data_IF_242456725759
#
_entry.id   IF_242456725759
#
_cell.length_a   1.000
_cell.length_b   1.000
_cell.length_c   1.000
_cell.angle_alpha   90.00
_cell.angle_beta   90.00
_cell.angle_gamma   90.00
#
_symmetry.space_group_name_H-M   'P 1'
#
loop_
_entity.id
_entity.type
_entity.pdbx_description
1 polymer ?
#
# COMPACT_ATOMS: atom_id res chain seq x y z
N UNK A 1 -4.13 2.47 -21.26
CA UNK A 1 -3.65 3.22 -20.42
C UNK A 1 -5.23 3.62 -19.74
N UNK A 2 -4.79 2.67 -18.80
CA UNK A 2 -5.89 2.92 -17.52
C UNK A 2 -5.88 3.86 -16.33
N UNK A 3 -6.43 4.91 -17.10
CA UNK A 3 -5.95 5.71 -15.85
C UNK A 3 -7.62 5.86 -14.35
N UNK A 4 -7.42 4.71 -13.51
CA UNK A 4 -8.09 4.71 -12.53
C UNK A 4 -8.09 6.02 -11.78
N UNK A 5 -9.56 6.96 -12.49
CA UNK A 5 -9.66 7.87 -11.85
C UNK A 5 -10.34 7.98 -10.38
N UNK A 6 -9.46 8.55 -9.56
CA UNK A 6 -10.70 8.79 -8.13
C UNK A 6 -12.22 8.46 -8.07
N UNK A 7 -12.50 9.54 -8.80
CA UNK A 7 -13.95 9.83 -9.09
C UNK A 7 -14.61 8.63 -9.45
N UNK A 8 -14.38 7.78 -9.96
CA UNK A 8 -15.28 6.47 -10.49
C UNK A 8 -15.35 5.64 -9.22
N UNK A 9 -14.40 5.23 -8.50
CA UNK A 9 -14.16 4.63 -7.71
C UNK A 9 -15.17 4.80 -6.00
N UNK A 10 -15.27 6.35 -6.34
CA UNK A 10 -16.42 7.31 -5.30
C UNK A 10 -17.59 6.83 -5.49
N UNK A 11 -17.57 6.89 -6.67
CA UNK A 11 -19.22 7.09 -7.46
C UNK A 11 -19.46 5.40 -7.42
N UNK A 12 -18.87 4.72 -7.98
CA UNK A 12 -19.80 3.28 -8.00
C UNK A 12 -19.29 2.46 -6.16
N UNK A 13 -18.16 2.36 -5.73
CA UNK A 13 -18.00 2.08 -4.29
C UNK A 13 -17.58 2.69 -3.12
N UNK A 14 -18.52 3.78 -2.72
CA UNK A 14 -17.88 4.50 -1.96
C UNK A 14 -17.62 4.06 -0.43
N UNK A 15 -17.50 2.89 0.00
CA UNK A 15 -17.08 2.21 1.01
C UNK A 15 -15.29 2.03 0.57
N UNK A 16 -15.01 1.23 -0.40
CA UNK A 16 -13.90 1.22 -0.95
C UNK A 16 -12.73 2.66 -0.73
N UNK A 17 -13.76 3.56 -0.85
CA UNK A 17 -13.15 4.62 -0.73
C UNK A 17 -12.94 5.71 0.56
N UNK A 18 -13.22 4.76 1.83
CA UNK A 18 -12.96 4.98 2.97
C UNK A 18 -11.87 3.96 3.18
N UNK A 19 -11.86 2.66 2.77
CA UNK A 19 -11.12 2.09 2.75
C UNK A 19 -9.50 2.19 2.36
N UNK A 20 -9.41 2.93 1.01
CA UNK A 20 -8.51 3.88 0.51
C UNK A 20 -7.55 4.70 1.42
N UNK A 21 -8.25 5.52 2.36
CA UNK A 21 -7.60 6.14 3.92
C UNK A 21 -7.11 5.53 4.41
N UNK A 22 -7.75 4.44 4.69
CA UNK A 22 -7.05 2.81 5.59
C UNK A 22 -6.02 2.86 5.25
N UNK A 23 -5.73 2.43 4.02
CA UNK A 23 -4.19 1.62 3.53
C UNK A 23 -3.42 2.95 3.41
N UNK A 24 -3.58 4.30 3.16
CA UNK A 24 -2.76 5.36 2.94
C UNK A 24 -2.53 5.38 4.74
N UNK A 25 -3.33 5.43 6.04
CA UNK A 25 -2.85 5.67 7.29
C UNK A 25 -1.76 4.73 7.65
N UNK A 26 -2.45 3.41 7.20
CA UNK A 26 -1.50 2.31 7.64
C UNK A 26 0.05 2.22 6.67
N UNK A 27 -0.26 2.64 5.47
CA UNK A 27 1.07 2.66 4.89
C UNK A 27 1.84 3.93 5.10
N UNK A 28 1.53 4.34 5.87
CA UNK A 28 2.33 6.13 6.96
C UNK A 28 3.06 5.00 7.92
N UNK A 29 2.38 4.32 8.34
CA UNK A 29 3.00 3.47 9.89
C UNK A 29 4.08 2.73 8.97
N UNK A 30 3.65 1.96 8.31
CA UNK A 30 4.70 1.13 7.51
C UNK A 30 6.30 1.69 7.19
N UNK A 31 5.99 2.84 6.71
CA UNK A 31 7.15 3.48 5.99
C UNK A 31 7.96 4.33 7.07
N UNK A 32 7.17 4.42 8.36
CA UNK A 32 7.61 6.05 9.57
C UNK A 32 8.33 4.73 10.46
N UNK A 33 7.73 3.64 10.64
CA UNK A 33 8.25 2.69 11.31
C UNK A 33 9.33 1.49 11.72
N UNK A 34 10.07 1.32 12.75
CA UNK A 34 10.95 0.04 13.06
C UNK A 34 10.02 -0.99 12.19
N UNK A 35 9.04 -1.41 12.76
CA UNK A 35 8.15 -2.47 12.55
C UNK A 35 8.40 -3.23 10.90
N UNK A 36 8.55 -2.17 10.17
CA UNK A 36 8.68 -2.18 9.02
C UNK A 36 10.09 -3.48 8.86
N UNK A 37 10.89 -3.63 9.63
CA UNK A 37 11.77 -4.59 9.10
C UNK A 37 11.31 -6.02 10.24
N UNK A 38 10.45 -5.95 11.05
CA UNK A 38 9.61 -7.20 11.00
C UNK A 38 9.13 -7.98 9.78
N UNK A 39 8.41 -6.46 9.83
CA UNK A 39 7.06 -7.52 8.81
C UNK A 39 8.18 -7.87 7.26
N UNK A 40 9.19 -7.27 7.09
CA UNK A 40 10.00 -7.32 5.62
C UNK A 40 10.56 -9.22 5.79
N UNK A 41 10.71 -9.11 7.61
CA UNK A 41 11.59 -10.69 8.06
C UNK A 41 10.80 -11.85 7.53
N UNK A 42 9.38 -11.36 8.18
CA UNK A 42 8.59 -12.51 7.98
C UNK A 42 7.53 -12.70 6.93
N UNK A 43 7.74 -11.61 5.96
CA UNK A 43 7.30 -12.17 4.49
C UNK A 43 7.95 -12.35 3.94
N UNK A 44 6.93 -13.52 2.70
CA UNK A 44 7.92 -14.12 2.01
C UNK A 44 8.29 -13.99 0.74
N UNK A 45 8.94 -12.55 0.64
CA UNK A 45 9.96 -11.43 -0.39
C UNK A 45 11.54 -12.19 -0.22
N UNK A 46 11.79 -12.05 -1.29
CA UNK A 46 12.93 -12.35 -1.75
C UNK A 46 14.10 -11.16 -1.33
N UNK A 47 15.26 -11.40 -1.65
CA UNK A 47 16.26 -10.37 -1.80
C UNK A 47 16.00 -9.28 -2.16
N UNK A 48 15.89 -9.15 -3.47
CA UNK A 48 15.80 -7.97 -4.55
C UNK A 48 14.20 -7.57 -4.26
N UNK A 49 13.24 -7.88 -3.74
CA UNK A 49 12.03 -7.35 -3.36
C UNK A 49 11.97 -6.71 -2.19
N UNK A 50 12.71 -6.87 -1.05
CA UNK A 50 13.59 -6.69 0.55
C UNK A 50 13.78 -5.00 -0.58
N UNK A 51 15.01 -5.05 -1.21
CA UNK A 51 15.70 -3.55 -1.68
C UNK A 51 15.23 -3.05 -2.61
N UNK A 52 13.75 -3.48 -3.09
CA UNK A 52 12.94 -2.62 -3.90
C UNK A 52 12.14 -1.52 -2.77
N UNK A 53 11.69 -2.31 -2.13
CA UNK A 53 10.86 -1.49 -0.90
C UNK A 53 11.87 -0.80 0.08
N UNK A 54 13.01 -1.01 0.80
CA UNK A 54 13.82 -0.23 1.13
C UNK A 54 14.35 0.90 0.57
N UNK A 55 14.38 1.08 -1.11
CA UNK A 55 14.76 2.04 -1.94
C UNK A 55 13.26 2.95 -2.05
N UNK A 56 12.13 2.25 -1.67
CA UNK A 56 10.57 2.98 -1.95
C UNK A 56 10.73 3.82 -0.78
N UNK A 57 11.32 3.17 0.52
CA UNK A 57 11.12 3.90 1.96
C UNK A 57 12.25 5.43 1.87
N UNK A 58 13.30 5.07 1.47
CA UNK A 58 14.01 6.19 1.42
C UNK A 58 13.57 7.58 0.18
N UNK A 59 13.10 7.18 -1.22
CA UNK A 59 12.72 7.78 -1.62
C UNK A 59 11.56 8.52 -0.95
N UNK A 60 10.25 7.92 -0.05
CA UNK A 60 9.84 8.84 0.58
C UNK A 60 9.67 9.65 1.35
N UNK A 61 11.26 8.70 2.23
CA UNK A 61 12.32 9.97 3.52
C UNK A 61 12.61 10.72 2.97
N UNK A 62 12.96 11.02 2.03
CA UNK A 62 13.73 11.84 1.01
C UNK A 62 12.59 13.27 0.39
N UNK A 63 11.07 12.98 0.00
CA UNK A 63 10.18 13.64 -0.43
C UNK A 63 9.73 14.45 0.96
N UNK A 64 9.36 13.38 2.31
CA UNK A 64 9.38 13.98 3.36
C UNK A 64 10.24 15.43 3.51
N UNK A 65 11.65 15.29 3.73
CA UNK A 65 12.35 16.12 4.45
C UNK A 65 12.25 17.45 3.02
N UNK A 66 11.70 17.19 1.87
CA UNK A 66 11.80 18.49 1.15
C UNK A 66 11.00 19.29 1.44
N UNK A 67 9.75 18.37 1.81
CA UNK A 67 8.09 18.92 1.70
C UNK A 67 8.19 20.17 3.16
N UNK A 68 9.22 19.34 4.15
CA UNK A 68 9.27 19.70 5.35
C UNK A 68 9.67 20.91 5.41
N UNK A 69 11.10 20.82 4.99
CA UNK A 69 11.91 21.92 4.67
C UNK A 69 11.30 22.91 4.23
N UNK A 70 10.53 22.88 2.77
CA UNK A 70 9.37 24.21 2.25
C UNK A 70 8.29 24.35 3.25
N UNK A 71 7.79 23.50 3.52
CA UNK A 71 6.28 24.18 4.69
C UNK A 71 6.88 24.78 6.15
N UNK A 72 7.33 24.07 6.41
CA UNK A 72 8.60 24.49 7.87
C UNK A 72 7.13 24.01 8.89
N UNK A 73 6.98 23.01 9.25
CA UNK A 73 5.77 22.56 10.05
C UNK A 73 6.10 22.71 11.20
N UNK A 74 5.31 23.47 12.29
CA UNK A 74 4.93 23.87 13.62
C UNK A 74 4.00 22.95 14.61
N UNK A 75 3.39 21.87 13.84
CA UNK A 75 2.22 21.28 15.22
C UNK A 75 2.47 19.58 14.24
N UNK A 76 2.00 18.43 14.76
CA UNK A 76 2.46 17.43 14.20
C UNK A 76 0.93 17.20 13.36
N UNK A 77 -0.37 17.72 12.95
CA UNK A 77 -0.90 18.08 12.71
C UNK A 77 -0.33 18.44 11.26
N UNK A 78 0.53 19.29 10.90
CA UNK A 78 1.03 19.91 9.55
C UNK A 78 1.74 18.92 9.45
N UNK A 79 2.67 18.00 9.94
CA UNK A 79 3.55 17.12 9.36
C UNK A 79 2.56 16.33 8.66
N UNK A 80 1.58 15.47 9.69
CA UNK A 80 0.05 14.67 9.08
C UNK A 80 0.04 15.25 7.79
N UNK A 81 -0.32 16.27 7.45
CA UNK A 81 -0.84 16.77 6.43
C UNK A 81 0.28 16.48 4.85
N UNK A 82 1.26 16.71 5.27
CA UNK A 82 2.59 16.68 4.59
C UNK A 82 2.77 15.33 4.41
N UNK A 83 2.49 14.04 4.84
CA UNK A 83 2.63 12.86 4.42
C UNK A 83 1.49 12.75 3.93
N UNK A 84 0.40 12.76 4.08
CA UNK A 84 -1.03 12.61 3.49
C UNK A 84 -0.82 13.54 2.11
N UNK A 85 -0.23 14.46 1.90
CA UNK A 85 0.18 14.82 0.73
C UNK A 85 1.11 14.15 -0.14
N UNK A 86 2.35 13.87 0.56
CA UNK A 86 3.54 12.53 -0.62
C UNK A 86 2.39 11.16 -1.02
N UNK A 87 1.74 10.78 -0.14
CA UNK A 87 0.95 9.49 0.16
C UNK A 87 -0.25 9.39 -1.57
N UNK A 88 -0.46 10.60 -1.59
CA UNK A 88 -1.41 11.36 -2.23
C UNK A 88 -1.19 10.91 -3.65
N UNK A 89 0.31 11.33 -3.87
CA UNK A 89 0.44 11.35 -5.46
C UNK A 89 1.82 10.18 -5.47
N UNK A 90 1.76 9.21 -4.26
CA UNK A 90 2.87 7.98 -4.53
C UNK A 90 1.67 6.80 -4.79
N UNK A 91 0.84 6.61 -3.81
CA UNK A 91 -0.27 5.59 -3.65
C UNK A 91 -1.29 5.48 -5.08
N UNK A 92 -1.91 4.60 -5.68
CA UNK A 92 -3.08 4.44 -6.07
C UNK A 92 -3.70 2.77 -5.89
N UNK A 93 -4.91 2.96 -6.37
CA UNK A 93 -5.89 1.71 -5.79
C UNK A 93 -6.19 0.81 -7.53
N UNK A 94 -6.04 -0.50 -7.25
CA UNK A 94 -6.85 -1.05 -8.48
C UNK A 94 -7.71 -1.97 -7.79
N UNK A 95 -9.04 -2.51 -8.40
CA UNK A 95 -9.75 -3.56 -8.11
C UNK A 95 -9.63 -4.44 -9.30
N UNK A 96 -9.51 -5.70 -8.76
CA UNK A 96 -9.71 -6.71 -9.86
C UNK A 96 -11.13 -7.83 -8.69
N UNK A 97 -12.39 -7.59 -10.22
CA UNK A 97 -13.42 -8.17 -9.68
C UNK A 97 -13.46 -9.62 -10.26
N UNK A 98 -13.71 -10.75 -9.71
CA UNK A 98 -13.69 -12.21 -10.37
C UNK A 98 -15.44 -12.56 -9.63
N UNK A 99 -15.55 -12.88 -10.97
CA UNK A 99 -16.96 -13.61 -10.86
C UNK A 99 -17.72 -14.64 -10.99
N UNK A 100 -16.77 -15.79 -10.74
CA UNK A 100 -17.19 -17.44 -10.33
C UNK A 100 -15.36 -17.81 -9.81
N UNK A 101 -15.44 -17.33 -9.35
CA UNK A 101 -14.44 -18.00 -8.36
C UNK A 101 -14.21 -17.97 -7.04
N UNK A 102 -13.54 -18.84 -6.58
CA UNK A 102 -13.27 -18.77 -4.67
C UNK A 102 -12.40 -18.40 -4.46
N UNK A 103 -12.41 -17.56 -3.04
CA UNK A 103 -11.68 -16.62 -2.28
C UNK A 103 -10.00 -16.62 -3.11
N UNK A 104 -9.55 -18.28 -2.46
CA UNK A 104 -8.05 -18.51 -2.46
C UNK A 104 -8.20 -18.47 -4.02
N UNK A 105 -8.88 -18.69 -5.11
CA UNK A 105 -8.81 -19.37 -6.26
C UNK A 105 -8.49 -17.94 -7.26
N UNK A 106 -9.14 -17.03 -6.64
CA UNK A 106 -9.30 -15.42 -6.91
C UNK A 106 -7.94 -14.65 -6.53
N UNK A 107 -7.08 -14.81 -5.33
CA UNK A 107 -6.21 -14.69 -4.70
C UNK A 107 -4.88 -14.68 -5.69
N UNK A 108 -5.19 -16.03 -5.94
CA UNK A 108 -3.52 -16.60 -6.82
C UNK A 108 -3.49 -16.37 -8.37
N UNK A 109 -4.61 -15.80 -8.55
CA UNK A 109 -5.24 -15.49 -10.08
C UNK A 109 -4.55 -13.97 -9.77
N UNK A 110 -5.33 -13.42 -9.33
CA UNK A 110 -5.06 -12.02 -9.04
C UNK A 110 -3.15 -11.53 -8.82
N UNK A 111 -2.74 -12.28 -7.86
CA UNK A 111 -0.81 -12.54 -7.53
C UNK A 111 -0.46 -12.57 -9.10
N UNK A 112 -1.13 -13.02 -10.03
CA UNK A 112 -0.23 -13.86 -11.27
C UNK A 112 -0.63 -12.63 -12.47
N UNK A 113 -1.55 -11.69 -11.95
CA UNK A 113 -2.20 -10.94 -13.16
C UNK A 113 -1.28 -9.60 -12.39
N UNK A 114 -1.34 -9.52 -10.84
CA UNK A 114 -0.03 -8.33 -10.65
C UNK A 114 1.06 -8.50 -11.05
N UNK A 115 1.89 -9.56 -10.94
CA UNK A 115 3.34 -9.86 -11.69
C UNK A 115 3.57 -9.89 -12.84
N UNK A 116 2.19 -10.24 -14.02
CA UNK A 116 2.46 -9.63 -15.08
C UNK A 116 2.95 -8.43 -15.18
N UNK A 117 1.53 -7.36 -14.71
CA UNK A 117 1.48 -6.36 -15.08
C UNK A 117 2.72 -5.14 -14.35
N UNK A 118 3.39 -5.84 -13.31
CA UNK A 118 4.31 -5.05 -12.52
C UNK A 118 5.54 -6.74 -12.05
N UNK A 119 6.52 -6.73 -13.41
CA UNK A 119 7.15 -7.37 -13.44
C UNK A 119 8.17 -7.97 -12.57
N UNK A 120 8.83 -6.17 -11.94
CA UNK A 120 9.98 -6.00 -11.36
C UNK A 120 9.08 -5.12 -9.99
N UNK A 121 8.13 -5.63 -9.37
CA UNK A 121 7.61 -5.38 -8.11
C UNK A 121 7.82 -6.20 -6.88
N UNK A 122 8.16 -5.44 -6.04
CA UNK A 122 7.95 -6.36 -5.13
C UNK A 122 6.46 -6.56 -4.33
N UNK A 123 5.32 -7.29 -4.40
CA UNK A 123 4.70 -7.69 -3.61
C UNK A 123 4.34 -7.79 -2.03
N UNK A 124 3.70 -7.62 -1.63
CA UNK A 124 3.48 -7.73 0.08
C UNK A 124 1.98 -8.51 0.34
N UNK A 125 1.72 -9.21 0.30
CA UNK A 125 0.53 -9.63 1.23
C UNK A 125 -0.33 -9.29 2.30
N UNK A 126 -1.26 -8.49 2.31
CA UNK A 126 -1.73 -7.67 3.46
C UNK A 126 -2.05 -8.42 4.78
N UNK A 127 -2.87 -9.44 4.45
CA UNK A 127 -2.79 -10.77 5.26
C UNK A 127 -1.86 -11.59 6.28
N UNK A 128 -0.67 -11.37 6.01
CA UNK A 128 0.79 -11.63 6.37
C UNK A 128 1.47 -10.18 7.20
N UNK A 129 0.44 -8.98 6.88
CA UNK A 129 1.38 -7.91 8.10
C UNK A 129 0.13 -7.85 8.52
N UNK A 130 -1.51 -8.17 8.81
CA UNK A 130 -1.85 -7.72 9.72
C UNK A 130 -1.92 -8.90 11.17
N UNK A 131 -1.65 -10.06 10.47
CA UNK A 131 -1.01 -11.46 11.55
C UNK A 131 0.27 -10.68 12.24
N UNK A 132 0.80 -10.35 11.80
CA UNK A 132 2.54 -9.82 12.37
C UNK A 132 1.63 -8.13 13.43
N UNK A 133 1.40 -7.25 12.57
CA UNK A 133 0.90 -6.12 13.17
C UNK A 133 -0.16 -6.76 14.55
N UNK A 134 -0.69 -7.27 15.06
CA UNK A 134 -1.45 -8.20 15.84
C UNK A 134 -0.27 -8.98 16.81
N UNK A 135 0.56 -9.51 16.32
CA UNK A 135 1.40 -10.05 16.83
C UNK A 135 2.61 -9.20 17.77
N UNK A 136 2.43 -7.58 17.23
CA UNK A 136 3.36 -6.82 17.89
C UNK A 136 2.32 -5.94 18.72
N UNK A 137 1.75 -6.07 19.01
CA UNK A 137 0.30 -5.20 19.92
C UNK A 137 -0.17 -3.97 19.16
N UNK A 138 0.05 -3.64 17.76
CA UNK A 138 -0.34 -2.59 17.22
C UNK A 138 -1.74 -3.02 16.65
N UNK A 139 -2.90 -2.43 17.22
CA UNK A 139 -4.23 -3.03 17.23
C UNK A 139 -4.52 -2.58 15.93
N UNK A 140 -4.33 -3.59 15.00
CA UNK A 140 -4.75 -2.87 13.39
C UNK A 140 -6.45 -3.02 13.38
N UNK A 141 -7.23 -2.84 14.48
CA UNK A 141 -8.81 -3.03 14.52
C UNK A 141 -9.26 -2.42 13.10
N UNK A 142 -8.56 -1.69 12.41
CA UNK A 142 -8.96 -1.58 11.11
C UNK A 142 -8.41 -2.78 10.51
N UNK A 143 -9.02 -3.26 9.19
CA UNK A 143 -8.26 -4.83 8.35
C UNK A 143 -7.97 -3.37 7.06
N UNK A 144 -6.46 -3.80 6.32
CA UNK A 144 -6.26 -3.36 4.96
C UNK A 144 -7.37 -3.97 4.21
N UNK A 145 -8.09 -3.02 3.36
CA UNK A 145 -9.03 -3.48 2.22
C UNK A 145 -8.13 -4.12 0.97
N UNK A 146 -6.66 -3.44 0.83
CA UNK A 146 -6.01 -4.09 -0.20
C UNK A 146 -5.69 -5.47 0.47
N UNK A 147 -5.97 -6.53 -0.83
CA UNK A 147 -5.18 -7.91 0.01
C UNK A 147 -4.16 -7.84 -0.66
N UNK A 148 -3.02 -7.32 -1.55
CA UNK A 148 -1.75 -7.03 -1.74
C UNK A 148 -1.15 -5.21 -2.16
N UNK A 149 -0.14 -5.05 -1.70
CA UNK A 149 0.70 -3.41 -2.07
C UNK A 149 1.69 -4.42 -2.65
N UNK A 150 1.63 -3.63 -3.84
CA UNK A 150 2.98 -3.63 -5.20
C UNK A 150 3.63 -2.61 -4.83
N UNK A 151 4.71 -2.50 -4.46
CA UNK A 151 5.97 -1.34 -4.86
C UNK A 151 6.55 -1.48 -5.78
N UNK A 152 5.88 -0.64 -6.69
CA UNK A 152 6.79 -0.13 -8.06
C UNK A 152 8.02 0.88 -8.03
N UNK A 153 9.51 0.35 -7.88
CA UNK A 153 9.70 1.25 -7.49
C UNK A 153 10.51 2.01 -9.18
N UNK A 154 10.65 1.38 -9.96
CA UNK A 154 10.31 1.98 -11.49
C UNK A 154 9.77 3.39 -11.39
N UNK A 155 8.27 3.37 -11.44
CA UNK A 155 7.33 4.35 -11.20
C UNK A 155 7.19 5.13 -10.67
N UNK A 156 7.82 4.91 -9.08
CA UNK A 156 7.68 5.23 -8.11
C UNK A 156 5.85 5.35 -7.23
N UNK A 157 5.55 4.40 -7.54
CA UNK A 157 4.29 4.21 -6.69
C UNK A 157 4.09 3.22 -6.52
N UNK A 158 3.19 3.02 -5.08
CA UNK A 158 2.54 2.04 -3.98
C UNK A 158 1.17 2.09 -4.95
N UNK A 159 0.58 0.47 -5.06
CA UNK A 159 -0.70 0.13 -5.87
C UNK A 159 -1.38 -0.95 -4.65
N UNK A 160 -2.40 0.35 -3.78
CA UNK A 160 -3.23 -1.37 -3.56
C UNK A 160 -4.16 -1.78 -4.08
N UNK A 161 -3.92 -2.97 -3.94
CA UNK A 161 -4.91 -4.09 -4.90
C UNK A 161 -6.14 -4.85 -3.68
N UNK A 162 -7.39 -4.66 -4.12
CA UNK A 162 -8.69 -4.77 -3.93
C UNK A 162 -8.88 -6.01 -4.33
N UNK A 163 -9.38 -7.15 -3.53
CA UNK A 163 -9.76 -8.26 -4.86
C UNK A 163 -11.50 -8.77 -4.42
N UNK A 164 -12.28 -8.59 -5.28
CA UNK A 164 -13.92 -8.90 -5.00
C UNK A 164 -13.79 -10.42 -5.55
N UNK A 165 -15.10 -10.92 -4.74
CA UNK A 165 -15.44 -12.54 -5.53
C UNK A 165 -16.74 -11.99 -5.19
N UNK A 166 -17.75 -12.26 -6.39
CA UNK A 166 -19.01 -12.41 -6.17
C UNK A 166 -19.55 -13.96 -6.56
#
# INVERSE_FOLDING_TARGET
MVEIKFSRLKKECPSCAEDLIVDQELLLIFLNSPIRDKIMKFSKLNKTEKKEILEFVDYYAKLKIEEEKKKKPKTEKDVRNIEVGILKKLFSAEILEFKNLKRTEALDVARKIIKVGYPDSAVLEMLEIDRIATLTGIDTKRNFPSEFMVFDAKNRKIVGVGVITK
#
